data_IF_089477513964
#
_entry.id   IF_089477513964
#
_cell.length_a   1.000
_cell.length_b   1.000
_cell.length_c   1.000
_cell.angle_alpha   90.00
_cell.angle_beta   90.00
_cell.angle_gamma   90.00
#
_symmetry.space_group_name_H-M   'P 1'
#
loop_
_entity.id
_entity.type
_entity.pdbx_description
1 polymer ?
#
# COMPACT_ATOMS: atom_id res chain seq x y z
N UNK A 1 24.17 -11.76 -6.70
CA UNK A 1 24.15 -11.23 -6.91
C UNK A 1 23.41 -11.03 -6.75
N UNK A 2 23.56 -11.03 -6.07
CA UNK A 2 23.72 -10.35 -6.21
C UNK A 2 23.21 -10.34 -6.71
N UNK A 3 23.49 -10.35 -6.31
CA UNK A 3 22.90 -10.32 -6.55
C UNK A 3 22.64 -10.27 -6.22
N UNK A 4 22.73 -10.84 -6.62
CA UNK A 4 22.48 -10.22 -7.00
C UNK A 4 21.52 -10.17 -6.50
N UNK A 5 22.10 -10.71 -6.31
CA UNK A 5 21.29 -10.23 -6.26
C UNK A 5 20.69 -10.38 -5.81
N UNK A 6 20.84 -10.85 -5.46
CA UNK A 6 20.27 -9.39 -5.64
C UNK A 6 19.88 -9.68 -5.60
N UNK A 7 19.81 -9.93 -5.45
CA UNK A 7 19.34 -9.47 -5.84
C UNK A 7 18.99 -10.33 -6.06
N UNK A 8 19.17 -10.87 -6.44
CA UNK A 8 18.94 -11.11 -6.78
C UNK A 8 17.43 -12.22 -7.01
N UNK A 9 17.12 -12.66 -6.77
CA UNK A 9 16.38 -13.45 -7.08
C UNK A 9 15.59 -13.62 -5.72
N UNK A 10 15.86 -12.34 -4.81
CA UNK A 10 14.29 -12.20 -4.10
C UNK A 10 13.38 -11.08 -4.88
N UNK A 11 13.79 -10.45 -5.71
CA UNK A 11 12.84 -10.07 -6.51
C UNK A 11 11.78 -10.74 -7.10
N UNK A 12 12.64 -11.81 -7.53
CA UNK A 12 11.68 -12.77 -8.83
C UNK A 12 10.65 -13.70 -7.46
N UNK A 13 10.59 -14.02 -6.28
CA UNK A 13 10.34 -14.20 -5.33
C UNK A 13 9.05 -13.35 -5.09
N UNK A 14 9.04 -11.83 -5.04
CA UNK A 14 8.11 -10.93 -5.04
C UNK A 14 7.37 -11.10 -5.54
N UNK A 15 7.59 -11.16 -7.61
CA UNK A 15 6.86 -11.07 -8.64
C UNK A 15 5.86 -12.26 -8.57
N UNK A 16 6.19 -13.63 -7.89
CA UNK A 16 5.87 -14.23 -7.56
C UNK A 16 3.99 -14.48 -7.02
N UNK A 17 4.59 -13.41 -5.39
CA UNK A 17 3.69 -13.54 -4.76
C UNK A 17 2.73 -12.26 -5.11
N UNK A 18 2.94 -11.68 -6.05
CA UNK A 18 1.95 -10.41 -6.79
C UNK A 18 1.08 -10.69 -8.16
N UNK A 19 0.08 -11.06 -8.29
CA UNK A 19 -0.47 -11.55 -9.56
C UNK A 19 -0.59 -10.86 -10.71
N UNK A 20 -0.19 -10.90 -11.57
CA UNK A 20 -0.24 -10.08 -13.05
C UNK A 20 -1.61 -9.72 -13.65
N UNK A 21 -1.69 -8.36 -13.96
CA UNK A 21 -3.14 -8.00 -14.07
C UNK A 21 -3.52 -8.75 -15.51
N UNK A 22 -4.61 -9.06 -15.98
CA UNK A 22 -5.11 -9.45 -17.47
C UNK A 22 -6.00 -8.83 -17.62
N UNK A 23 -5.63 -8.80 -18.73
CA UNK A 23 -6.09 -7.44 -20.15
C UNK A 23 -8.17 -8.68 -20.21
N UNK A 24 -8.46 -7.80 -20.38
CA UNK A 24 -10.06 -8.61 -20.45
C UNK A 24 -10.82 -8.81 -19.76
N UNK A 25 -10.47 -9.07 -18.42
CA UNK A 25 -11.24 -9.41 -17.37
C UNK A 25 -11.64 -8.05 -16.07
N UNK A 26 -13.15 -8.27 -15.79
CA UNK A 26 -13.36 -7.77 -14.70
C UNK A 26 -12.35 -6.82 -13.94
N UNK A 27 -12.41 -5.50 -13.41
CA UNK A 27 -11.81 -4.98 -12.44
C UNK A 27 -11.77 -5.78 -11.34
N UNK A 28 -10.34 -6.41 -10.34
CA UNK A 28 -9.83 -6.74 -9.78
C UNK A 28 -9.47 -5.87 -8.51
N UNK A 29 -10.03 -5.84 -7.46
CA UNK A 29 -9.38 -4.98 -6.47
C UNK A 29 -9.07 -5.21 -5.74
N UNK A 30 -8.02 -4.74 -4.65
CA UNK A 30 -6.86 -5.05 -3.73
C UNK A 30 -6.85 -4.05 -2.86
N UNK A 31 -6.80 -4.36 -1.34
CA UNK A 31 -6.53 -3.51 -0.56
C UNK A 31 -4.62 -3.69 0.01
N UNK A 32 -3.73 -3.20 -0.29
CA UNK A 32 -2.52 -3.11 0.69
C UNK A 32 -2.66 -2.48 1.89
N UNK A 33 -2.26 -3.70 2.95
CA UNK A 33 -2.29 -2.54 4.50
C UNK A 33 -1.83 -3.11 5.50
N UNK A 34 -1.16 -2.63 6.09
CA UNK A 34 -0.62 -2.89 7.76
C UNK A 34 -1.72 -2.61 8.65
N UNK A 35 -3.24 -2.58 8.50
CA UNK A 35 -4.00 -1.99 9.11
C UNK A 35 -4.92 -3.34 9.91
N UNK A 36 -5.07 -4.15 10.59
CA UNK A 36 -5.69 -5.05 11.22
C UNK A 36 -7.39 -5.09 11.43
N UNK A 37 -7.74 -3.40 11.88
CA UNK A 37 -9.06 -2.95 11.37
C UNK A 37 -9.62 -3.33 10.09
N UNK A 38 -8.92 -2.98 9.15
CA UNK A 38 -9.39 -2.83 7.72
C UNK A 38 -9.18 -4.49 7.08
N UNK A 39 -8.87 -5.28 7.54
CA UNK A 39 -8.86 -6.76 7.19
C UNK A 39 -9.91 -7.75 7.65
N UNK A 40 -10.04 -6.93 9.27
CA UNK A 40 -11.47 -7.70 9.56
C UNK A 40 -12.80 -7.27 8.96
N UNK A 41 -12.73 -5.93 8.75
CA UNK A 41 -14.22 -5.21 8.10
C UNK A 41 -14.39 -5.63 7.01
N UNK A 42 -13.69 -5.80 6.11
CA UNK A 42 -13.69 -5.71 4.74
C UNK A 42 -13.28 -7.06 4.08
N UNK A 43 -12.37 -7.61 5.16
CA UNK A 43 -11.67 -9.06 3.86
C UNK A 43 -12.68 -10.21 3.61
N UNK A 44 -13.09 -10.09 4.06
CA UNK A 44 -14.78 -10.77 3.43
C UNK A 44 -15.37 -10.43 2.19
N UNK A 45 -15.23 -9.08 1.93
CA UNK A 45 -15.85 -8.78 0.47
C UNK A 45 -15.12 -7.90 -0.33
N UNK A 46 -13.59 -8.01 -0.02
CA UNK A 46 -12.64 -7.17 -0.96
C UNK A 46 -11.25 -8.50 -0.72
N UNK A 47 -10.16 -8.41 -1.76
CA UNK A 47 -9.22 -8.77 -1.08
C UNK A 47 -8.15 -8.14 -0.73
N UNK A 48 -7.49 -8.63 0.61
CA UNK A 48 -7.07 -7.94 1.80
C UNK A 48 -5.55 -8.18 1.52
N UNK A 49 -4.39 -7.78 0.79
CA UNK A 49 -3.35 -7.70 1.30
C UNK A 49 -2.98 -7.44 2.70
N UNK A 50 -2.81 -8.07 3.61
CA UNK A 50 -2.70 -7.77 5.24
C UNK A 50 -1.15 -8.36 5.55
N UNK A 51 -0.26 -7.22 5.91
CA UNK A 51 1.11 -7.36 5.94
C UNK A 51 1.18 -7.16 7.47
N UNK A 52 0.87 -8.06 8.22
CA UNK A 52 1.32 -8.16 9.91
C UNK A 52 2.20 -7.54 10.94
N UNK A 53 2.49 -6.87 11.02
CA UNK A 53 3.50 -6.15 11.88
C UNK A 53 4.66 -5.61 11.18
N UNK A 54 4.02 -5.43 10.24
CA UNK A 54 5.27 -3.94 8.72
C UNK A 54 4.76 -2.66 9.36
N UNK A 55 5.56 -2.19 8.69
CA UNK A 55 5.83 -0.49 8.76
C UNK A 55 4.44 0.32 8.13
N UNK A 56 4.43 1.37 7.80
CA UNK A 56 3.97 2.13 6.64
C UNK A 56 4.85 1.88 6.10
N UNK A 57 6.36 2.56 6.24
CA UNK A 57 7.02 2.07 4.78
C UNK A 57 7.13 1.11 4.17
N UNK A 58 6.70 0.01 4.57
CA UNK A 58 6.65 -1.66 3.88
C UNK A 58 5.30 -1.54 3.03
N UNK A 59 3.96 -0.86 3.78
CA UNK A 59 2.82 -1.11 2.97
C UNK A 59 2.89 -0.12 1.46
N UNK A 60 4.45 0.57 1.77
CA UNK A 60 4.49 1.74 0.54
C UNK A 60 5.22 1.14 -0.65
N UNK A 61 6.26 0.41 -0.08
CA UNK A 61 7.39 -0.64 -0.71
C UNK A 61 6.33 -1.68 -1.52
N UNK A 62 5.34 -2.25 -0.62
CA UNK A 62 4.33 -3.55 -1.42
C UNK A 62 4.01 -2.61 -2.48
N UNK A 63 3.47 -1.59 -2.42
CA UNK A 63 2.45 -1.19 -3.34
C UNK A 63 3.05 -0.47 -4.69
N UNK A 64 4.22 -0.21 -4.37
CA UNK A 64 4.90 0.12 -5.49
C UNK A 64 5.60 -1.55 -6.18
N UNK A 65 5.68 -2.78 -5.74
CA UNK A 65 5.84 -3.80 -6.14
C UNK A 65 4.49 -4.21 -7.43
N UNK A 66 3.50 -3.85 -6.66
CA UNK A 66 2.11 -3.56 -7.08
C UNK A 66 2.25 -2.92 -8.53
N UNK A 67 2.44 -1.56 -8.75
CA UNK A 67 2.89 -0.87 -9.61
C UNK A 67 3.54 -1.21 -10.79
N UNK A 68 4.94 -1.59 -10.37
CA UNK A 68 5.65 -1.96 -11.59
C UNK A 68 4.92 -3.68 -11.62
N UNK A 69 4.29 -4.66 -11.40
CA UNK A 69 3.42 -5.33 -12.14
C UNK A 69 2.38 -5.16 -12.78
N UNK A 70 2.00 -4.19 -13.36
CA UNK A 70 1.26 -3.24 -13.82
C UNK A 70 0.15 -3.24 -13.64
N UNK A 71 -0.38 -3.45 -11.69
CA UNK A 71 -1.56 -2.94 -11.25
C UNK A 71 -1.52 -1.51 -11.59
N UNK A 72 -2.93 -0.60 -11.10
CA UNK A 72 -3.53 0.53 -10.80
C UNK A 72 -3.76 1.14 -9.55
N UNK A 73 -2.74 2.33 -9.29
CA UNK A 73 -3.10 2.98 -8.02
C UNK A 73 -4.76 3.42 -7.86
N UNK A 74 -5.46 2.84 -7.25
CA UNK A 74 -6.97 3.50 -7.08
C UNK A 74 -6.20 4.79 -6.12
N UNK A 75 -6.37 4.81 -4.75
CA UNK A 75 -6.25 5.66 -3.92
C UNK A 75 -4.63 6.35 -3.80
N UNK A 76 -4.72 7.79 -3.30
CA UNK A 76 -3.07 8.50 -3.23
C UNK A 76 -2.57 7.78 -2.06
N UNK A 77 -1.62 7.28 -2.24
CA UNK A 77 -0.62 6.73 -0.92
C UNK A 77 -0.37 7.93 -0.03
N UNK A 78 -0.47 8.91 -0.22
CA UNK A 78 -0.10 9.84 1.44
C UNK A 78 -1.64 11.11 1.31
N UNK A 79 -2.79 10.16 1.42
CA UNK A 79 -3.87 11.08 1.54
C UNK A 79 -3.68 11.08 3.59
N UNK A 80 -4.39 12.11 3.16
CA UNK A 80 -4.60 12.17 4.73
C UNK A 80 -3.95 13.11 5.63
N UNK A 81 -4.12 14.06 7.21
CA UNK A 81 -3.38 14.73 7.78
C UNK A 81 -2.66 14.53 9.09
N UNK A 82 -2.76 12.92 8.72
CA UNK A 82 -1.59 12.10 9.82
C UNK A 82 -0.27 11.69 8.78
N UNK A 83 1.08 12.38 9.13
CA UNK A 83 2.12 12.07 8.34
C UNK A 83 2.75 10.70 8.86
N UNK A 84 3.41 9.97 8.15
CA UNK A 84 4.00 8.68 8.58
C UNK A 84 5.04 8.37 9.35
N UNK A 85 5.54 9.48 10.57
CA UNK A 85 6.17 9.46 11.86
C UNK A 85 5.11 9.59 12.50
N UNK A 86 3.53 10.00 12.48
CA UNK A 86 2.57 10.18 13.59
C UNK A 86 1.99 8.55 13.52
N UNK A 87 1.79 8.10 12.81
CA UNK A 87 0.85 7.04 12.30
C UNK A 87 1.49 6.12 12.01
N UNK A 88 1.50 4.55 12.43
CA UNK A 88 1.82 3.60 11.99
C UNK A 88 1.60 2.87 10.83
N UNK A 89 0.25 3.38 10.43
CA UNK A 89 -1.03 2.43 9.78
C UNK A 89 -1.07 2.93 8.03
N UNK A 90 -1.18 2.24 7.34
CA UNK A 90 -1.45 2.98 5.85
C UNK A 90 -2.06 1.70 5.32
N UNK A 91 -3.27 2.19 4.55
CA UNK A 91 -3.86 1.29 3.33
C UNK A 91 -4.13 2.02 2.18
N UNK A 92 -3.86 1.28 1.47
CA UNK A 92 -3.82 2.05 0.03
C UNK A 92 -4.53 0.81 -1.04
N UNK A 93 -5.47 1.28 -2.11
CA UNK A 93 -6.27 0.47 -2.77
C UNK A 93 -5.64 0.60 -4.29
N UNK A 94 -5.81 -0.67 -4.99
CA UNK A 94 -4.87 -0.58 -6.40
C UNK A 94 -6.08 -1.85 -7.14
N UNK A 95 -5.71 -1.93 -8.26
CA UNK A 95 -6.81 -2.59 -8.99
C UNK A 95 -6.08 -3.23 -10.24
N UNK A 96 -6.52 -4.56 -11.01
CA UNK A 96 -5.69 -5.05 -11.86
C UNK A 96 -6.55 -4.13 -13.05
N UNK A 97 -6.90 -3.01 -12.98
CA UNK A 97 -7.10 -2.04 -14.53
C UNK A 97 -5.95 -1.76 -15.21
N UNK A 98 -5.57 -2.21 -16.57
CA UNK A 98 -5.03 -2.10 -17.29
C UNK A 98 -4.33 -0.51 -17.29
N UNK A 99 -3.12 0.11 -17.02
CA UNK A 99 -2.87 1.49 -17.86
C UNK A 99 -1.92 1.84 -19.27
N UNK A 100 -2.27 2.87 -19.30
CA UNK A 100 -1.15 3.47 -20.66
C UNK A 100 0.11 3.62 -19.97
N UNK A 101 0.89 3.81 -20.90
CA UNK A 101 2.69 4.81 -20.69
C UNK A 101 2.53 5.58 -19.80
N UNK A 102 1.56 6.33 -20.03
CA UNK A 102 1.73 8.18 -19.17
C UNK A 102 0.77 7.43 -17.90
N UNK A 103 0.39 7.44 -17.63
CA UNK A 103 -0.28 7.13 -16.35
C UNK A 103 0.84 6.45 -15.71
N UNK A 104 1.51 5.38 -16.11
CA UNK A 104 2.07 4.15 -15.47
C UNK A 104 3.34 5.02 -14.75
N UNK A 105 4.22 6.09 -15.53
CA UNK A 105 4.94 6.98 -15.07
C UNK A 105 4.28 7.61 -13.86
N UNK A 106 3.39 8.44 -14.48
CA UNK A 106 2.72 9.26 -13.29
C UNK A 106 2.80 8.33 -11.73
N UNK A 107 1.89 6.76 -12.00
CA UNK A 107 1.84 6.22 -10.89
C UNK A 107 3.14 6.07 -10.11
N UNK A 108 4.06 5.78 -11.24
CA UNK A 108 5.90 6.00 -10.33
C UNK A 108 6.42 6.64 -9.65
N UNK A 109 6.02 8.09 -10.26
CA UNK A 109 6.75 9.14 -9.24
C UNK A 109 5.70 9.37 -8.03
N UNK A 110 4.59 9.12 -7.85
CA UNK A 110 3.50 9.15 -7.22
C UNK A 110 4.14 8.43 -5.71
N UNK A 111 4.28 7.04 -5.98
CA UNK A 111 4.86 6.27 -5.04
C UNK A 111 6.25 6.63 -4.70
N UNK A 112 7.34 6.70 -5.57
CA UNK A 112 8.39 7.25 -5.16
C UNK A 112 8.62 8.64 -4.40
N UNK A 113 7.41 9.37 -4.82
CA UNK A 113 7.33 10.29 -3.90
C UNK A 113 7.29 10.05 -2.61
N UNK A 114 6.09 9.39 -2.47
CA UNK A 114 5.44 9.04 -1.16
C UNK A 114 6.75 8.02 -0.64
N UNK A 115 7.51 7.50 -0.83
CA UNK A 115 8.55 7.02 -0.02
C UNK A 115 9.71 7.81 0.47
N UNK A 116 10.20 8.44 -0.62
CA UNK A 116 10.89 9.95 -0.46
C UNK A 116 10.54 10.23 0.52
N UNK A 117 9.38 11.06 0.97
CA UNK A 117 8.49 11.80 1.63
C UNK A 117 8.16 10.81 3.58
N UNK A 118 8.21 9.42 3.00
CA UNK A 118 8.36 9.09 4.30
C UNK A 118 9.77 8.45 4.71
N UNK A 119 10.28 8.37 4.25
CA UNK A 119 11.71 8.18 4.68
C UNK A 119 12.12 9.37 5.46
N UNK A 120 11.97 10.89 4.42
CA UNK A 120 12.14 11.97 5.29
C UNK A 120 11.71 12.32 6.82
N UNK A 121 10.20 11.92 6.54
CA UNK A 121 9.97 11.83 7.76
C UNK A 121 10.31 11.56 9.08
N UNK A 122 10.50 9.84 8.68
CA UNK A 122 10.87 9.01 10.14
C UNK A 122 12.62 9.14 9.97
N UNK A 123 13.46 9.98 9.48
CA UNK A 123 14.92 10.67 9.47
C UNK A 123 14.67 11.95 10.37
N UNK A 124 13.74 12.62 10.66
CA UNK A 124 13.47 13.48 11.20
C UNK A 124 12.97 13.12 12.49
N UNK A 125 12.20 12.12 12.80
CA UNK A 125 11.78 11.27 14.08
C UNK A 125 10.73 10.20 14.08
N UNK A 126 11.15 9.02 14.34
CA UNK A 126 10.60 7.55 14.51
C UNK A 126 9.15 8.06 14.90
N UNK A 127 8.57 7.19 14.66
CA UNK A 127 7.16 6.98 14.83
C UNK A 127 7.13 6.71 16.44
N UNK A 128 6.40 7.37 17.34
CA UNK A 128 6.47 6.59 18.52
C UNK A 128 5.88 5.77 18.88
N UNK A 129 6.74 5.14 20.21
CA UNK A 129 5.95 3.63 20.35
C UNK A 129 4.35 3.77 21.79
N UNK A 130 3.26 4.12 20.82
CA UNK A 130 2.32 4.75 21.40
C UNK A 130 1.45 3.48 21.95
N UNK A 131 0.93 3.73 23.08
CA UNK A 131 0.07 2.73 23.90
C UNK A 131 -1.16 2.43 23.05
N UNK A 132 -1.76 1.50 23.56
CA UNK A 132 -3.26 0.80 22.39
C UNK A 132 -4.21 1.47 21.71
N UNK A 133 -4.30 2.07 23.06
CA UNK A 133 -5.57 2.78 23.24
C UNK A 133 -5.43 4.11 22.05
N UNK A 134 -3.98 4.41 21.43
CA UNK A 134 -3.95 5.89 20.73
C UNK A 134 -3.82 4.91 19.30
N UNK A 135 -3.00 3.53 19.25
CA UNK A 135 -2.86 2.53 18.14
C UNK A 135 -4.48 2.19 17.71
N UNK A 136 -5.35 1.94 18.21
CA UNK A 136 -6.46 1.94 17.98
C UNK A 136 -7.27 2.93 17.62
N UNK A 137 -7.14 4.11 17.89
CA UNK A 137 -7.73 5.47 16.98
C UNK A 137 -7.09 5.33 15.98
N UNK A 138 -5.40 5.53 15.38
CA UNK A 138 -4.80 5.47 14.24
C UNK A 138 -5.22 4.73 13.59
N UNK A 139 -5.63 3.40 13.75
CA UNK A 139 -6.38 2.10 12.76
C UNK A 139 -7.49 3.18 12.19
N UNK A 140 -8.23 3.07 13.11
CA UNK A 140 -9.79 3.86 13.08
C UNK A 140 -9.72 5.38 11.72
N UNK A 141 -8.57 6.31 12.40
CA UNK A 141 -8.72 6.97 11.27
C UNK A 141 -8.19 6.73 9.42
N UNK A 142 -6.77 5.66 9.58
CA UNK A 142 -6.57 5.16 8.89
C UNK A 142 -7.93 4.31 7.83
N UNK A 143 -8.26 3.58 8.48
CA UNK A 143 -9.74 2.72 7.82
C UNK A 143 -10.80 3.99 7.15
N UNK A 144 -11.17 5.03 8.30
CA UNK A 144 -12.02 5.98 7.81
C UNK A 144 -11.65 6.82 6.52
N UNK A 145 -10.03 7.19 5.81
CA UNK A 145 -9.37 7.37 5.05
C UNK A 145 -9.79 6.77 4.13
N UNK A 146 -10.14 5.24 3.45
CA UNK A 146 -10.35 4.47 2.76
C UNK A 146 -11.58 3.87 2.55
N UNK A 147 -12.38 4.00 3.54
CA UNK A 147 -13.53 3.55 3.28
C UNK A 147 -14.50 4.55 2.35
N UNK A 148 -14.09 5.32 1.88
CA UNK A 148 -14.77 5.97 0.76
C UNK A 148 -14.49 5.23 -0.55
N UNK A 149 -13.41 5.03 -0.59
CA UNK A 149 -12.60 4.41 -1.96
C UNK A 149 -13.26 2.83 -2.07
N UNK A 150 -13.32 2.18 -0.76
CA UNK A 150 -14.07 1.17 -0.91
C UNK A 150 -15.84 0.96 -1.05
N UNK A 151 -16.58 1.87 -0.18
CA UNK A 151 -17.71 2.11 -0.85
C UNK A 151 -18.41 2.27 -2.02
N UNK A 152 -17.49 2.90 -2.98
CA UNK A 152 -17.81 2.89 -4.37
C UNK A 152 -17.30 1.89 -5.03
N UNK A 153 -16.87 0.73 -4.93
CA UNK A 153 -16.88 -0.56 -5.56
C UNK A 153 -17.70 -1.32 -5.28
N UNK A 154 -18.48 -1.36 -3.67
CA UNK A 154 -19.03 -2.26 -3.24
C UNK A 154 -21.09 -2.62 -3.57
#
# INVERSE_FOLDING_TARGET
CHKQESTFFYPVRLKQEIPVSIKGEGKMYRIITNNQMCLVKYGDQIQVEYLDGQSYMDVLVKVRDYIQNGWCLETHPMTGSLKPNQTPYKSVMVSDRPVDKEEFYQQEITIENGITACRKFQSIRKTPDWPQNLLEDFQAVDLSLIEGAIQKIL
#
